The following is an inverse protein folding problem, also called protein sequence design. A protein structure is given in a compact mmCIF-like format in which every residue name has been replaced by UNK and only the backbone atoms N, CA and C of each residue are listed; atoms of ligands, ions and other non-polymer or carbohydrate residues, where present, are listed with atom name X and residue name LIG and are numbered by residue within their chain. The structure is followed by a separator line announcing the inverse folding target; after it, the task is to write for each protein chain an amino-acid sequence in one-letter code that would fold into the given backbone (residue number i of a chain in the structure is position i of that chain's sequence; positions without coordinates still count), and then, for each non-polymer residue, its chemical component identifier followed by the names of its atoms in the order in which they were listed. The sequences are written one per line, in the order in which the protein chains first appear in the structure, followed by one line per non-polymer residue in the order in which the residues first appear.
data_IF_454549599069
#
_entry.id   IF_454549599069
#
_cell.length_a   1.000
_cell.length_b   1.000
_cell.length_c   1.000
_cell.angle_alpha   90.00
_cell.angle_beta   90.00
_cell.angle_gamma   90.00
#
_symmetry.space_group_name_H-M   'P 1'
#
loop_
_entity.id
_entity.type
_entity.pdbx_description
1 polymer ?
#
# COMPACT_ATOMS: atom_id res chain seq x y z
N UNK A 1 23.87 12.25 10.07
CA UNK A 1 21.97 12.65 10.11
C UNK A 1 21.48 11.82 10.94
N UNK A 2 20.32 11.82 12.03
CA UNK A 2 20.08 10.90 12.73
C UNK A 2 18.84 10.67 11.84
N UNK A 3 18.73 9.40 11.33
CA UNK A 3 17.57 8.89 10.20
C UNK A 3 16.49 8.73 11.05
N UNK A 4 15.49 8.92 12.07
CA UNK A 4 14.46 9.35 12.15
C UNK A 4 13.77 10.15 12.49
N UNK A 5 12.89 10.63 12.16
CA UNK A 5 11.87 11.64 12.34
C UNK A 5 10.96 11.32 13.23
N UNK A 6 10.89 9.79 14.05
CA UNK A 6 10.26 9.44 14.90
C UNK A 6 11.03 9.43 16.33
N UNK A 7 10.87 10.53 17.47
CA UNK A 7 11.64 9.94 18.68
C UNK A 7 11.68 8.70 19.40
N UNK A 8 12.88 8.30 20.02
CA UNK A 8 13.02 7.03 20.69
C UNK A 8 11.74 6.48 21.46
N UNK A 9 11.17 7.10 22.10
CA UNK A 9 9.94 7.18 23.45
C UNK A 9 8.65 6.90 22.63
N UNK A 10 8.29 7.65 21.65
CA UNK A 10 7.34 7.51 20.48
C UNK A 10 7.28 5.84 19.76
N UNK A 11 8.56 5.77 19.31
CA UNK A 11 8.66 4.19 19.11
C UNK A 11 8.20 3.06 19.86
N UNK A 12 9.25 3.15 21.02
CA UNK A 12 8.79 2.21 22.21
C UNK A 12 7.68 2.04 22.69
N UNK A 13 6.84 3.26 22.57
CA UNK A 13 5.36 3.06 22.85
C UNK A 13 4.60 2.32 22.03
N UNK A 14 4.78 3.26 20.29
CA UNK A 14 4.60 2.26 19.23
C UNK A 14 4.37 1.24 19.36
N UNK A 15 5.55 0.55 19.59
CA UNK A 15 6.07 -0.97 19.81
C UNK A 15 5.35 -1.61 20.83
N UNK A 16 5.06 -1.08 21.77
CA UNK A 16 4.56 -1.78 22.98
C UNK A 16 2.85 -2.17 22.71
N UNK A 17 2.19 -0.74 21.93
CA UNK A 17 0.85 -1.05 21.62
C UNK A 17 0.90 -1.90 20.34
N UNK A 18 1.65 -2.47 19.55
CA UNK A 18 1.91 -3.88 18.74
C UNK A 18 1.90 -4.91 19.69
N UNK A 19 2.95 -4.82 20.28
CA UNK A 19 3.16 -6.26 20.70
C UNK A 19 1.90 -6.81 21.66
N UNK A 20 1.28 -5.74 22.40
CA UNK A 20 -0.09 -6.21 23.08
C UNK A 20 -1.08 -6.44 22.92
N UNK A 21 -0.82 -6.88 21.04
CA UNK A 21 -1.96 -7.09 20.44
C UNK A 21 -1.69 -8.68 20.38
N UNK A 22 -2.74 -9.32 19.62
CA UNK A 22 -2.44 -10.79 19.45
C UNK A 22 -2.22 -11.14 17.92
N UNK A 23 -1.78 -12.32 17.73
CA UNK A 23 -0.97 -12.18 15.81
C UNK A 23 -2.29 -11.59 15.00
N UNK A 24 -3.48 -12.27 15.21
CA UNK A 24 -4.88 -12.19 14.45
C UNK A 24 -5.52 -10.51 14.33
N UNK A 25 -5.41 -9.98 15.38
CA UNK A 25 -5.70 -8.63 15.54
C UNK A 25 -4.57 -7.67 14.82
N UNK A 26 -3.30 -8.13 14.79
CA UNK A 26 -2.40 -7.42 14.28
C UNK A 26 -2.47 -7.39 12.87
N UNK A 27 -2.87 -8.29 12.14
CA UNK A 27 -2.97 -9.21 10.82
C UNK A 27 -4.36 -8.24 10.20
N UNK A 28 -5.57 -8.21 11.27
CA UNK A 28 -6.74 -7.61 11.00
C UNK A 28 -6.63 -5.67 10.74
N UNK A 29 -5.57 -4.98 11.42
CA UNK A 29 -5.13 -3.98 11.80
C UNK A 29 -4.02 -3.55 10.28
N UNK A 30 -3.55 -4.36 10.05
CA UNK A 30 -2.46 -4.36 8.37
C UNK A 30 -3.05 -4.32 7.46
N UNK A 31 -4.68 -5.40 7.72
CA UNK A 31 -5.90 -5.70 6.22
C UNK A 31 -6.25 -3.96 6.55
N UNK A 32 -6.89 -3.50 7.34
CA UNK A 32 -7.46 -2.11 7.48
C UNK A 32 -7.07 -1.00 6.96
N UNK A 33 -5.48 -0.90 7.37
CA UNK A 33 -4.42 0.27 6.65
C UNK A 33 -4.22 -0.20 5.45
N UNK A 34 -4.41 -1.26 4.79
CA UNK A 34 -3.94 -1.56 3.54
C UNK A 34 -5.69 -1.24 2.72
N UNK A 35 -6.35 -1.52 3.48
CA UNK A 35 -7.62 -0.87 2.76
C UNK A 35 -7.63 0.87 2.62
N UNK A 36 -7.16 0.56 3.96
CA UNK A 36 -7.32 2.42 3.28
C UNK A 36 -6.49 2.91 2.55
N UNK A 37 -5.31 2.70 2.81
CA UNK A 37 -3.72 3.51 1.56
C UNK A 37 -4.21 2.59 0.47
N UNK A 38 -5.02 2.15 -0.31
CA UNK A 38 -5.84 1.67 -1.74
C UNK A 38 -6.90 2.89 -1.94
N UNK A 39 -7.48 2.84 -1.02
CA UNK A 39 -8.74 4.04 -1.09
C UNK A 39 -8.11 5.76 -1.47
N UNK A 40 -6.73 5.76 -0.79
CA UNK A 40 -6.13 7.05 -0.63
C UNK A 40 -5.32 7.31 -2.28
N UNK A 41 -4.91 5.96 -2.24
CA UNK A 41 -3.67 5.73 -3.53
C UNK A 41 -4.68 6.01 -5.12
N UNK A 42 -6.35 5.04 -4.79
CA UNK A 42 -7.00 5.02 -6.58
C UNK A 42 -7.64 6.62 -6.40
N UNK A 43 -7.95 7.46 -5.34
CA UNK A 43 -8.37 8.70 -5.38
C UNK A 43 -7.38 9.64 -5.66
N UNK A 44 -6.05 9.43 -5.38
CA UNK A 44 -5.15 10.31 -5.75
C UNK A 44 -4.69 10.10 -7.49
N UNK A 45 -5.20 8.57 -8.10
CA UNK A 45 -5.12 8.86 -9.51
C UNK A 45 -5.74 9.08 -10.01
N UNK A 46 -6.92 8.72 -9.72
CA UNK A 46 -8.51 9.41 -10.58
C UNK A 46 -8.35 11.00 -10.53
N UNK A 47 -7.50 12.01 -9.48
CA UNK A 47 -7.73 13.18 -9.83
C UNK A 47 -6.63 13.54 -10.54
N UNK A 48 -5.76 12.84 -11.03
CA UNK A 48 -4.51 13.57 -11.37
C UNK A 48 -5.01 12.59 -12.94
N UNK A 49 -5.74 11.75 -13.23
CA UNK A 49 -5.71 11.33 -14.61
C UNK A 49 -7.30 11.13 -14.67
N UNK A 50 -8.42 12.03 -15.20
CA UNK A 50 -9.77 11.93 -15.28
C UNK A 50 -9.75 10.56 -16.69
N UNK A 51 -10.80 10.17 -15.84
CA UNK A 51 -11.16 8.95 -17.13
C UNK A 51 -10.03 7.92 -17.41
N UNK A 52 -9.34 7.51 -16.50
CA UNK A 52 -8.50 6.52 -16.61
C UNK A 52 -9.16 5.02 -16.61
N UNK A 53 -9.05 4.13 -17.76
CA UNK A 53 -9.70 3.24 -17.36
C UNK A 53 -9.67 1.96 -16.52
N UNK A 54 -10.10 0.87 -15.81
CA UNK A 54 -10.08 0.15 -15.20
C UNK A 54 -8.95 -0.88 -14.61
N UNK A 55 -8.40 -1.21 -16.17
CA UNK A 55 -7.17 -1.83 -16.18
C UNK A 55 -5.72 -0.80 -16.27
N UNK A 56 -5.84 -0.09 -16.67
CA UNK A 56 -4.52 0.97 -16.52
C UNK A 56 -4.91 1.63 -15.08
N UNK A 57 -5.79 1.99 -13.99
CA UNK A 57 -5.81 2.06 -13.10
C UNK A 57 -5.47 1.18 -11.74
N UNK A 58 -5.70 -0.05 -12.42
CA UNK A 58 -5.11 -1.45 -11.25
C UNK A 58 -3.71 -1.64 -11.68
N UNK A 59 -3.05 -1.44 -12.98
CA UNK A 59 -1.54 -1.03 -13.09
C UNK A 59 -1.20 0.07 -12.10
N UNK A 60 -1.38 0.90 -12.50
CA UNK A 60 -1.22 2.25 -11.45
C UNK A 60 -0.92 2.33 -9.97
N UNK A 61 -1.91 1.56 -9.64
CA UNK A 61 -2.18 0.92 -8.17
C UNK A 61 -1.36 0.00 -7.62
N UNK A 62 -0.79 -0.79 -8.58
CA UNK A 62 0.09 -1.72 -8.06
C UNK A 62 1.23 -1.07 -8.16
N UNK A 63 1.69 -0.52 -9.17
CA UNK A 63 2.94 0.25 -9.23
C UNK A 63 3.50 1.14 -8.38
N UNK A 64 2.44 1.83 -7.14
CA UNK A 64 2.49 2.70 -6.47
C UNK A 64 2.74 2.08 -5.14
N UNK A 65 1.91 0.98 -4.82
CA UNK A 65 1.81 0.24 -3.59
C UNK A 65 3.05 -0.79 -3.44
N UNK A 66 3.36 -1.46 -4.66
CA UNK A 66 4.20 -2.89 -5.11
C UNK A 66 5.39 -2.48 -5.63
N UNK A 67 5.62 -1.54 -6.57
CA UNK A 67 7.03 -1.01 -6.94
C UNK A 67 6.94 -1.39 -8.65
N UNK A 68 7.36 -1.04 -9.90
CA UNK A 68 7.17 -1.13 -11.12
C UNK A 68 7.52 -2.51 -11.50
N UNK A 69 8.84 -3.27 -10.72
CA UNK A 69 8.82 -4.82 -10.96
C UNK A 69 7.43 -5.69 -11.09
N UNK A 70 6.73 -5.05 -9.80
CA UNK A 70 5.43 -6.06 -9.89
C UNK A 70 4.29 -5.79 -10.62
N UNK A 71 4.32 -4.35 -10.90
CA UNK A 71 3.13 -3.78 -12.11
C UNK A 71 3.91 -4.33 -13.46
N UNK A 72 4.85 -4.30 -13.79
CA UNK A 72 5.56 -4.87 -15.20
C UNK A 72 5.29 -6.54 -15.26
N UNK A 73 5.30 -7.40 -14.26
CA UNK A 73 5.01 -8.60 -13.89
C UNK A 73 3.37 -8.84 -14.63
N UNK A 74 2.31 -8.02 -13.67
CA UNK A 74 1.26 -8.51 -13.60
C UNK A 74 0.40 -7.83 -15.29
N UNK A 75 1.36 -6.51 -15.63
CA UNK A 75 0.77 -6.45 -17.13
C UNK A 75 2.04 -7.52 -18.24
N UNK A 76 2.57 -7.81 -18.01
CA UNK A 76 2.64 -9.25 -18.74
C UNK A 76 1.63 -10.28 -18.52
N UNK A 77 1.44 -11.08 -17.23
CA UNK A 77 0.60 -12.34 -17.02
C UNK A 77 -0.39 -11.88 -17.57
N UNK A 78 -1.13 -10.17 -17.95
CA UNK A 78 -2.31 -9.73 -18.48
C UNK A 78 -2.39 -9.95 -20.10
N UNK A 79 -1.19 -10.06 -21.14
CA UNK A 79 -0.72 -10.25 -22.20
C UNK A 79 -0.84 -11.44 -22.49
N UNK A 80 -0.43 -12.58 -21.81
CA UNK A 80 -0.17 -13.75 -22.33
C UNK A 80 -1.07 -14.74 -21.99
N UNK A 81 -2.43 -14.27 -21.21
CA UNK A 81 -3.34 -14.56 -21.12
C UNK A 81 -4.66 -14.75 -22.26
N UNK A 82 -3.98 -14.33 -23.51
CA UNK A 82 -5.01 -13.90 -24.70
C UNK A 82 -5.49 -15.43 -25.47
#
# INVERSE_FOLDING_TARGET
MSADDTPSDVRDIQRSIWMARSGSERVGMAVEMNAMARSIAISGIRSRCPGISRSELEIELIERMHGPELAAEVKRSRADGT
#
